data_IF_361811729754
#
_entry.id   IF_361811729754
#
_cell.length_a   1.000
_cell.length_b   1.000
_cell.length_c   1.000
_cell.angle_alpha   90.00
_cell.angle_beta   90.00
_cell.angle_gamma   90.00
#
_symmetry.space_group_name_H-M   'P 1'
#
loop_
_entity.id
_entity.type
_entity.pdbx_description
1 polymer ?
#
# COMPACT_ATOMS: atom_id res chain seq x y z
N UNK A 1 81.98 21.31 -4.57
CA UNK A 1 80.69 20.99 -5.64
C UNK A 1 79.24 20.28 -4.96
N UNK A 2 79.91 19.15 -4.19
CA UNK A 2 78.99 17.86 -3.68
C UNK A 2 78.55 18.65 -2.57
N UNK A 3 78.51 19.25 -1.66
CA UNK A 3 77.74 19.94 -0.78
C UNK A 3 76.36 21.06 -1.21
N UNK A 4 76.06 21.58 -2.37
CA UNK A 4 75.73 22.16 -2.98
C UNK A 4 74.10 21.81 -3.22
N UNK A 5 74.21 20.47 -4.56
CA UNK A 5 73.75 19.11 -5.02
C UNK A 5 72.92 18.55 -3.58
N UNK A 6 73.34 18.27 -2.47
CA UNK A 6 72.49 17.49 -1.92
C UNK A 6 71.38 18.62 -0.67
N UNK A 7 71.55 19.77 -0.99
CA UNK A 7 70.50 20.89 -0.97
C UNK A 7 69.84 20.88 -1.40
N UNK A 8 69.66 20.94 -2.82
CA UNK A 8 68.51 21.17 -3.94
C UNK A 8 67.98 20.02 -4.21
N UNK A 9 68.57 18.52 -3.53
CA UNK A 9 67.77 17.38 -3.37
C UNK A 9 66.78 17.40 -2.43
N UNK A 10 67.07 17.95 -1.49
CA UNK A 10 66.17 18.05 -0.29
C UNK A 10 65.34 19.32 -0.54
N UNK A 11 65.40 20.51 -1.23
CA UNK A 11 64.53 20.99 -1.47
C UNK A 11 63.24 20.57 -2.74
N UNK A 12 64.01 19.68 -3.55
CA UNK A 12 63.12 19.23 -4.41
C UNK A 12 62.09 17.72 -3.41
N UNK A 13 62.62 17.35 -2.54
CA UNK A 13 61.61 16.62 -1.76
C UNK A 13 60.89 17.31 -1.07
N UNK A 14 60.81 18.27 -0.86
CA UNK A 14 60.10 18.95 0.25
C UNK A 14 59.19 19.36 -0.42
N UNK A 15 58.51 19.84 -1.90
CA UNK A 15 57.47 19.88 -2.62
C UNK A 15 56.59 19.26 -3.65
N UNK A 16 56.21 17.90 -2.67
CA UNK A 16 56.01 16.49 -3.21
C UNK A 16 54.93 16.45 -2.03
N UNK A 17 53.90 17.09 -2.26
CA UNK A 17 52.56 17.02 -1.44
C UNK A 17 51.78 15.58 -2.00
N UNK A 18 51.68 14.32 -1.27
CA UNK A 18 51.23 13.06 -2.17
C UNK A 18 49.74 12.88 -1.20
N UNK A 19 48.69 13.41 -1.96
CA UNK A 19 47.09 12.85 -1.47
C UNK A 19 46.80 11.68 -2.06
N UNK A 20 46.79 10.93 -1.21
CA UNK A 20 46.43 9.56 -0.99
C UNK A 20 45.01 9.56 -0.23
N UNK A 21 43.90 9.42 -0.74
CA UNK A 21 42.76 9.43 -0.13
C UNK A 21 41.50 8.59 -0.01
N UNK A 22 41.55 7.89 0.81
CA UNK A 22 40.37 6.86 0.63
C UNK A 22 39.92 6.97 2.37
N UNK A 23 39.02 7.59 2.80
CA UNK A 23 38.95 7.86 4.49
C UNK A 23 37.90 6.55 5.11
N UNK A 24 38.46 5.79 6.06
CA UNK A 24 38.35 4.91 6.75
C UNK A 24 39.42 5.64 8.09
N UNK A 25 38.89 5.63 8.84
CA UNK A 25 39.33 6.28 9.97
C UNK A 25 40.23 7.37 9.68
N UNK A 26 39.15 8.94 9.70
CA UNK A 26 39.68 10.08 8.91
C UNK A 26 38.96 11.48 9.88
N UNK A 27 39.44 12.33 10.40
CA UNK A 27 38.55 13.60 10.73
C UNK A 27 38.64 14.85 9.76
N UNK A 28 38.91 14.53 8.41
CA UNK A 28 38.96 15.53 7.60
C UNK A 28 38.75 14.84 5.71
N UNK A 29 37.68 13.84 6.03
CA UNK A 29 37.03 13.22 4.41
C UNK A 29 36.05 14.46 3.78
N UNK A 30 36.28 14.69 2.57
CA UNK A 30 35.34 15.53 1.70
C UNK A 30 35.01 14.67 0.56
N UNK A 31 35.33 13.22 0.91
CA UNK A 31 34.87 12.13 -0.03
C UNK A 31 34.80 11.95 -1.21
N UNK A 32 35.12 11.14 -2.11
CA UNK A 32 35.38 10.27 -3.36
C UNK A 32 35.02 9.06 -3.09
N UNK A 33 34.22 8.41 -3.50
CA UNK A 33 34.38 6.70 -3.61
C UNK A 33 34.35 7.12 -5.32
N UNK A 34 35.67 6.14 -5.44
CA UNK A 34 35.58 5.94 -6.76
C UNK A 34 35.56 4.28 -7.41
N UNK A 35 34.85 4.00 -8.19
CA UNK A 35 34.69 2.55 -8.38
C UNK A 35 34.71 2.46 -9.75
N UNK A 36 35.70 1.41 -10.33
CA UNK A 36 35.92 1.23 -11.88
C UNK A 36 36.15 0.17 -12.27
N UNK A 37 35.30 -0.51 -13.43
CA UNK A 37 35.38 -1.95 -14.05
C UNK A 37 36.61 -2.30 -14.69
N UNK A 38 37.35 -3.56 -14.74
CA UNK A 38 38.33 -3.97 -15.67
C UNK A 38 38.38 -4.76 -17.06
N UNK A 39 37.07 -5.55 -17.07
CA UNK A 39 36.77 -6.45 -18.20
C UNK A 39 35.53 -7.41 -17.91
N UNK A 40 34.66 -7.89 -18.64
CA UNK A 40 33.81 -8.57 -18.36
C UNK A 40 33.38 -9.76 -17.96
N UNK A 41 33.75 -10.12 -17.38
CA UNK A 41 33.02 -11.60 -16.34
C UNK A 41 32.66 -11.75 -15.07
N UNK A 42 32.11 -9.99 -14.52
CA UNK A 42 30.74 -9.65 -14.34
C UNK A 42 31.35 -9.84 -12.37
N UNK A 43 32.02 -9.37 -11.43
CA UNK A 43 32.49 -9.28 -10.38
C UNK A 43 32.76 -8.24 -10.03
N UNK A 44 31.91 -6.82 -10.41
CA UNK A 44 32.04 -5.37 -9.91
C UNK A 44 31.39 -5.40 -8.64
N UNK A 45 31.79 -5.07 -7.47
CA UNK A 45 30.80 -4.82 -6.54
C UNK A 45 31.51 -4.03 -5.38
N UNK A 46 31.08 -3.81 -3.96
CA UNK A 46 31.64 -3.52 -3.26
C UNK A 46 31.23 -4.62 -2.25
N UNK A 47 31.96 -5.56 -1.69
CA UNK A 47 31.44 -6.38 -0.67
C UNK A 47 31.93 -5.79 0.58
N UNK A 48 30.54 -5.70 1.74
CA UNK A 48 30.03 -5.48 2.80
C UNK A 48 30.98 -6.64 3.54
N UNK A 49 30.94 -6.85 4.79
CA UNK A 49 31.31 -7.55 5.83
C UNK A 49 30.28 -8.95 5.75
N UNK A 50 30.64 -10.02 5.81
CA UNK A 50 29.79 -11.24 5.14
C UNK A 50 30.21 -11.99 6.92
N UNK A 51 28.65 -12.50 7.14
CA UNK A 51 28.37 -12.94 8.41
C UNK A 51 27.76 -14.07 8.61
N UNK A 52 27.28 -15.18 9.39
CA UNK A 52 26.67 -16.09 9.15
C UNK A 52 25.32 -15.97 10.37
N UNK A 53 26.20 -14.79 11.14
CA UNK A 53 24.90 -14.82 12.52
C UNK A 53 24.82 -12.97 12.63
N UNK A 54 23.95 -12.60 13.23
CA UNK A 54 24.15 -11.46 14.18
C UNK A 54 25.58 -11.01 14.87
N UNK A 55 26.07 -9.99 14.69
CA UNK A 55 26.99 -9.80 15.93
C UNK A 55 25.79 -9.43 17.26
N UNK A 56 26.52 -10.33 18.55
CA UNK A 56 25.37 -10.05 19.49
C UNK A 56 25.76 -8.96 20.43
N UNK A 57 26.93 -8.50 20.42
CA UNK A 57 27.59 -7.18 20.86
C UNK A 57 26.98 -5.78 20.82
N UNK A 58 25.91 -5.39 20.42
CA UNK A 58 25.74 -3.99 19.48
C UNK A 58 25.55 -3.08 20.09
N UNK A 59 26.63 -1.63 20.49
CA UNK A 59 26.06 -0.54 20.86
C UNK A 59 26.02 0.69 20.29
N UNK A 60 26.07 1.64 20.42
CA UNK A 60 25.62 2.90 19.66
C UNK A 60 26.76 3.59 18.74
N UNK A 61 28.24 2.85 19.04
CA UNK A 61 28.89 2.89 17.58
C UNK A 61 28.87 1.88 16.54
N UNK A 62 27.75 1.30 16.35
CA UNK A 62 27.70 0.55 15.47
C UNK A 62 26.32 0.95 14.86
N UNK A 63 25.92 2.12 14.92
CA UNK A 63 24.60 2.44 14.28
C UNK A 63 25.19 2.62 13.06
N UNK A 64 24.46 2.62 12.19
CA UNK A 64 24.45 2.45 11.04
C UNK A 64 25.31 1.24 10.00
N UNK A 65 25.79 0.41 10.60
CA UNK A 65 26.94 -0.66 10.50
C UNK A 65 25.78 -1.69 9.17
N UNK A 66 26.19 -1.82 8.15
CA UNK A 66 25.58 -2.39 6.87
C UNK A 66 26.51 -3.97 7.08
N UNK A 67 26.06 -4.73 7.16
CA UNK A 67 26.66 -6.36 7.06
C UNK A 67 25.77 -6.97 5.45
N UNK A 68 26.52 -8.11 5.36
CA UNK A 68 25.57 -9.38 4.41
C UNK A 68 25.68 -10.71 5.30
N UNK A 69 24.33 -11.10 5.65
CA UNK A 69 24.27 -12.21 5.92
C UNK A 69 24.35 -13.56 4.88
N UNK A 70 24.93 -14.26 5.11
CA UNK A 70 25.11 -15.57 3.65
C UNK A 70 24.17 -16.16 4.12
N UNK A 71 23.13 -16.47 4.61
CA UNK A 71 22.45 -17.76 5.15
C UNK A 71 22.78 -19.02 5.46
N UNK A 72 24.09 -19.17 5.64
CA UNK A 72 24.62 -20.48 6.29
C UNK A 72 24.19 -21.14 8.10
N UNK A 73 23.94 -19.50 8.51
CA UNK A 73 23.94 -19.43 9.90
C UNK A 73 22.01 -19.75 10.09
N UNK A 74 21.49 -18.70 11.09
CA UNK A 74 20.26 -19.19 11.95
C UNK A 74 19.42 -18.00 11.01
N UNK A 75 20.16 -17.21 10.63
CA UNK A 75 19.91 -15.69 10.14
C UNK A 75 19.71 -15.64 8.36
N UNK A 76 18.34 -15.33 7.92
CA UNK A 76 18.14 -15.52 6.48
C UNK A 76 19.05 -14.04 5.51
N UNK A 77 19.87 -14.86 4.49
CA UNK A 77 20.60 -13.90 3.58
C UNK A 77 19.92 -12.85 3.38
N UNK A 78 21.05 -12.31 2.81
CA UNK A 78 20.43 -11.19 2.41
C UNK A 78 21.79 -9.37 3.32
N UNK A 79 21.30 -8.22 2.88
CA UNK A 79 21.82 -6.95 3.65
C UNK A 79 21.50 -6.96 4.66
N UNK A 80 22.09 -6.18 5.52
CA UNK A 80 21.69 -6.07 6.89
C UNK A 80 22.20 -4.45 6.98
N UNK A 81 21.60 -3.60 7.72
CA UNK A 81 22.22 -2.65 8.72
C UNK A 81 21.78 -3.05 10.27
N UNK A 82 22.47 -2.07 11.01
CA UNK A 82 22.28 -1.77 11.99
C UNK A 82 21.30 -0.69 12.32
N UNK A 83 19.97 -0.39 13.17
CA UNK A 83 19.57 0.68 13.58
C UNK A 83 19.98 0.71 15.48
N UNK A 84 20.75 1.52 15.71
CA UNK A 84 20.69 1.56 17.44
C UNK A 84 19.29 2.01 18.03
N UNK A 85 19.05 1.25 18.86
CA UNK A 85 17.90 1.16 20.18
C UNK A 85 17.12 0.45 18.90
N UNK A 86 17.03 -0.11 17.71
CA UNK A 86 16.14 -0.83 16.99
C UNK A 86 16.19 -2.32 16.63
N UNK A 87 17.36 -2.27 16.36
CA UNK A 87 18.08 -3.23 15.87
C UNK A 87 18.49 -3.57 14.41
N UNK A 88 18.70 -4.69 14.21
CA UNK A 88 19.29 -5.23 12.79
C UNK A 88 17.89 -5.22 12.06
N UNK A 89 17.98 -5.00 10.91
CA UNK A 89 17.14 -4.23 9.47
C UNK A 89 17.63 -4.96 8.50
N UNK A 90 16.82 -5.37 7.30
CA UNK A 90 17.21 -6.00 6.33
C UNK A 90 17.22 -4.59 5.30
N UNK A 91 17.77 -4.72 4.58
CA UNK A 91 18.10 -3.27 2.93
C UNK A 91 16.91 -3.67 2.09
N UNK A 92 16.71 -4.78 2.02
CA UNK A 92 15.91 -5.19 0.68
C UNK A 92 15.13 -6.30 1.14
N UNK A 93 13.79 -5.68 1.55
CA UNK A 93 12.75 -7.13 2.25
C UNK A 93 12.15 -6.85 1.17
N UNK A 94 11.95 -8.67 0.64
CA UNK A 94 10.46 -8.14 -0.53
C UNK A 94 9.44 -7.68 -0.02
N UNK A 95 9.04 -7.72 1.12
CA UNK A 95 8.35 -7.03 2.11
C UNK A 95 7.71 -5.98 2.32
N UNK A 96 9.23 -4.84 1.92
CA UNK A 96 8.92 -3.70 2.02
C UNK A 96 8.72 -2.86 0.62
N UNK A 97 9.11 -3.50 -0.20
CA UNK A 97 9.00 -3.07 -1.59
C UNK A 97 7.11 -3.77 -1.60
N UNK A 98 6.85 -4.29 -1.26
CA UNK A 98 5.41 -4.65 -1.07
C UNK A 98 4.36 -3.76 -0.14
N UNK A 99 4.78 -3.52 1.13
CA UNK A 99 4.20 -2.38 1.77
C UNK A 99 4.34 -1.27 1.14
N UNK A 100 5.40 -0.59 0.49
CA UNK A 100 5.48 0.57 -0.40
C UNK A 100 4.29 0.72 -1.38
N UNK A 101 3.67 -0.89 -2.28
CA UNK A 101 3.07 -0.81 -3.14
C UNK A 101 1.49 -0.47 -3.07
N UNK A 102 1.02 -0.45 -1.41
CA UNK A 102 0.19 -0.21 -1.00
C UNK A 102 -0.63 1.15 -0.95
N UNK A 103 0.48 2.36 -1.12
CA UNK A 103 0.48 3.38 -1.06
C UNK A 103 0.26 4.37 -1.87
N UNK A 104 1.31 3.44 -3.24
CA UNK A 104 1.07 4.06 -4.41
C UNK A 104 -0.59 3.66 -5.47
N UNK A 105 -1.34 3.16 -4.94
CA UNK A 105 -2.57 3.27 -5.13
C UNK A 105 -3.78 2.97 -4.04
N UNK A 106 -4.77 3.98 -3.50
CA UNK A 106 -5.37 3.76 -2.59
C UNK A 106 -6.39 3.15 -2.97
N UNK A 107 -6.81 3.06 -5.12
CA UNK A 107 -7.71 2.26 -4.91
C UNK A 107 -7.56 0.54 -5.29
N UNK A 108 -6.27 0.07 -5.33
CA UNK A 108 -5.81 -0.72 -5.36
C UNK A 108 -5.08 -1.19 -4.38
N UNK A 109 -4.96 -1.41 -3.04
CA UNK A 109 -4.00 -1.44 -2.49
C UNK A 109 -3.41 -2.80 -2.58
N UNK A 110 -4.30 -4.60 -3.10
CA UNK A 110 -3.35 -4.88 -2.85
C UNK A 110 -2.53 -5.59 -4.16
N UNK A 111 -2.38 -4.39 -5.12
CA UNK A 111 -1.33 -4.14 -6.29
C UNK A 111 -2.60 -4.51 -7.38
N UNK A 112 -1.53 -5.13 -8.61
CA UNK A 112 -1.87 -5.58 -10.00
C UNK A 112 -0.93 -6.71 -10.41
N UNK A 113 -0.41 -7.61 -9.18
CA UNK A 113 0.55 -8.96 -9.67
C UNK A 113 -0.09 -9.82 -9.50
N UNK A 114 -0.50 -10.39 -10.76
CA UNK A 114 -0.99 -11.93 -10.98
C UNK A 114 -2.22 -11.41 -11.26
N UNK A 115 -3.26 -10.39 -11.29
CA UNK A 115 -4.54 -10.61 -11.60
C UNK A 115 -5.08 -11.48 -12.27
N UNK A 116 -6.44 -11.55 -12.11
CA UNK A 116 -7.31 -12.38 -12.53
C UNK A 116 -8.81 -12.02 -13.03
N UNK A 117 -9.19 -11.54 -14.39
CA UNK A 117 -10.10 -10.73 -14.65
C UNK A 117 -11.19 -11.65 -14.43
N UNK A 118 -12.50 -11.46 -14.25
CA UNK A 118 -13.61 -11.90 -14.09
C UNK A 118 -14.70 -11.20 -14.35
N UNK A 119 -16.05 -11.43 -15.04
CA UNK A 119 -16.94 -11.30 -15.49
C UNK A 119 -17.97 -12.25 -14.72
N UNK A 120 -19.03 -11.73 -14.24
CA UNK A 120 -20.09 -12.48 -13.52
C UNK A 120 -21.35 -12.05 -13.91
N UNK A 121 -22.29 -13.01 -14.62
CA UNK A 121 -24.13 -12.71 -14.14
C UNK A 121 -24.52 -13.12 -12.93
N UNK A 122 -24.39 -12.13 -11.94
CA UNK A 122 -25.39 -12.12 -10.50
C UNK A 122 -26.63 -13.31 -10.52
N UNK A 123 -27.18 -12.52 -11.65
CA UNK A 123 -29.05 -13.16 -11.93
C UNK A 123 -28.76 -14.65 -12.24
N UNK A 124 -27.48 -15.83 -12.57
CA UNK A 124 -27.47 -16.64 -13.26
C UNK A 124 -26.91 -17.43 -11.77
N UNK A 125 -26.64 -16.89 -10.64
CA UNK A 125 -26.29 -17.64 -9.22
C UNK A 125 -25.35 -16.70 -8.44
N UNK A 126 -25.10 -16.40 -7.55
CA UNK A 126 -23.94 -15.52 -6.55
C UNK A 126 -22.55 -16.40 -6.85
N UNK A 127 -21.55 -14.90 -6.35
CA UNK A 127 -20.45 -15.07 -6.79
C UNK A 127 -19.54 -15.41 -5.40
N UNK A 128 -18.76 -16.59 -4.94
CA UNK A 128 -17.83 -16.62 -3.90
C UNK A 128 -16.44 -16.13 -4.63
N UNK A 129 -16.26 -15.46 -3.40
CA UNK A 129 -15.12 -15.07 -3.63
C UNK A 129 -13.80 -15.92 -3.12
N UNK A 130 -13.25 -16.67 -4.35
CA UNK A 130 -11.79 -17.40 -3.62
C UNK A 130 -11.19 -17.36 -2.21
N UNK A 131 -10.72 -18.12 -1.58
CA UNK A 131 -10.08 -17.99 -0.25
C UNK A 131 -8.45 -17.61 -0.72
N UNK A 132 -7.90 -16.40 -0.15
CA UNK A 132 -6.59 -16.12 -0.60
C UNK A 132 -6.84 -14.99 -1.39
N UNK A 133 -7.73 -14.78 -1.76
CA UNK A 133 -8.34 -13.46 -3.33
C UNK A 133 -8.99 -12.28 -2.86
N UNK A 134 -8.71 -10.80 -3.27
CA UNK A 134 -9.59 -10.18 -3.32
C UNK A 134 -10.02 -9.55 -4.60
N UNK A 135 -11.91 -9.71 -4.17
CA UNK A 135 -12.24 -9.28 -5.91
C UNK A 135 -12.12 -7.62 -6.03
N UNK A 136 -11.92 -7.13 -6.81
CA UNK A 136 -12.13 -5.56 -7.30
C UNK A 136 -13.21 -5.73 -8.36
N UNK A 137 -14.53 -4.93 -8.14
CA UNK A 137 -15.68 -4.72 -9.11
C UNK A 137 -15.25 -3.45 -9.93
N UNK A 138 -14.83 -3.49 -10.94
CA UNK A 138 -14.48 -1.97 -11.17
C UNK A 138 -15.69 -1.77 -12.69
N UNK A 139 -16.66 -2.30 -12.78
CA UNK A 139 -17.90 -1.79 -13.45
C UNK A 139 -18.97 -2.60 -13.31
N UNK A 140 -19.78 -2.39 -13.45
CA UNK A 140 -21.62 -2.88 -13.33
C UNK A 140 -22.26 -2.86 -14.88
N UNK A 141 -23.31 -3.53 -14.94
CA UNK A 141 -24.45 -3.60 -16.00
C UNK A 141 -25.45 -4.10 -15.70
N UNK A 142 -26.70 -3.44 -15.83
CA UNK A 142 -28.07 -4.35 -15.69
C UNK A 142 -28.91 -3.53 -17.01
N UNK A 143 -29.95 -4.23 -17.98
CA UNK A 143 -30.28 -3.77 -18.91
C UNK A 143 -31.67 -2.91 -18.42
N UNK A 144 -31.81 -2.90 -17.04
CA UNK A 144 -33.38 -2.42 -16.90
C UNK A 144 -33.36 -1.43 -16.26
N UNK A 145 -31.38 -0.95 -15.68
CA UNK A 145 -31.17 0.21 -15.15
C UNK A 145 -31.77 -0.09 -13.45
N UNK A 146 -32.84 -1.10 -13.22
CA UNK A 146 -33.31 -1.34 -11.32
C UNK A 146 -32.43 -2.71 -11.64
N UNK A 147 -31.68 -2.59 -10.00
CA UNK A 147 -31.39 -3.94 -9.39
C UNK A 147 -30.28 -3.33 -7.81
N UNK A 148 -29.83 -4.85 -7.56
CA UNK A 148 -29.13 -4.35 -6.05
C UNK A 148 -28.19 -5.35 -6.59
N UNK A 149 -27.01 -5.02 -5.74
CA UNK A 149 -25.67 -5.59 -5.15
C UNK A 149 -25.06 -6.12 -3.90
N UNK A 150 -25.87 -7.30 -3.40
CA UNK A 150 -25.56 -7.82 -1.93
C UNK A 150 -24.25 -8.52 -2.09
N UNK A 151 -23.31 -7.94 -0.41
CA UNK A 151 -22.46 -8.98 -0.26
C UNK A 151 -22.78 -9.62 1.07
N UNK A 152 -22.92 -10.78 1.49
CA UNK A 152 -22.79 -11.70 2.83
C UNK A 152 -21.41 -11.54 3.44
N UNK A 153 -21.12 -11.11 4.21
CA UNK A 153 -19.92 -10.73 5.14
C UNK A 153 -19.49 -11.76 5.80
N UNK A 154 -18.86 -13.04 5.34
CA UNK A 154 -19.16 -14.44 5.90
C UNK A 154 -18.28 -14.55 7.54
N UNK A 155 -17.41 -13.62 7.86
CA UNK A 155 -16.73 -13.54 9.11
C UNK A 155 -17.89 -13.18 9.77
N UNK A 156 -18.80 -11.93 9.70
CA UNK A 156 -19.99 -11.05 10.58
C UNK A 156 -21.08 -11.95 10.53
N UNK A 157 -21.30 -12.74 9.61
CA UNK A 157 -22.62 -13.39 9.17
C UNK A 157 -23.74 -12.24 8.61
N UNK A 158 -23.27 -10.82 8.28
CA UNK A 158 -24.37 -9.85 7.92
C UNK A 158 -23.86 -9.47 6.67
N UNK A 159 -25.58 -9.06 6.04
CA UNK A 159 -25.37 -8.82 4.42
C UNK A 159 -25.42 -7.29 4.28
N UNK A 160 -25.10 -6.76 3.31
CA UNK A 160 -24.69 -5.36 2.98
C UNK A 160 -25.14 -5.08 1.95
N UNK A 161 -25.54 -3.46 1.25
CA UNK A 161 -25.95 -3.74 0.17
C UNK A 161 -25.06 -2.52 -0.52
N UNK A 162 -24.16 -3.02 -1.22
CA UNK A 162 -22.93 -2.37 -2.14
C UNK A 162 -23.64 -1.35 -2.95
N UNK A 163 -24.84 -1.94 -3.75
CA UNK A 163 -25.70 -1.10 -5.06
C UNK A 163 -26.47 -1.38 -4.79
N UNK A 164 -27.63 0.12 -5.10
CA UNK A 164 -29.51 0.08 -5.24
C UNK A 164 -29.20 0.81 -6.31
N UNK A 165 -30.72 0.17 -7.18
CA UNK A 165 -31.34 1.16 -7.61
C UNK A 165 -32.66 0.58 -7.69
N UNK A 166 -33.30 1.26 -7.30
CA UNK A 166 -35.03 0.94 -7.47
C UNK A 166 -36.05 1.40 -8.51
N UNK A 167 -35.07 2.20 -9.35
CA UNK A 167 -36.52 2.67 -10.12
C UNK A 167 -35.78 3.11 -11.33
N UNK A 168 -36.04 2.13 -13.02
CA UNK A 168 -35.75 2.75 -14.03
C UNK A 168 -35.41 3.63 -14.77
N UNK A 169 -36.32 4.65 -13.84
CA UNK A 169 -35.72 6.42 -14.77
C UNK A 169 -35.08 6.85 -13.89
N UNK A 170 -34.01 6.40 -12.85
CA UNK A 170 -32.95 7.13 -12.21
C UNK A 170 -31.68 6.86 -13.06
N UNK A 171 -30.79 7.40 -13.22
CA UNK A 171 -29.61 7.31 -13.78
C UNK A 171 -28.99 6.60 -13.14
N UNK A 172 -28.26 5.79 -14.26
CA UNK A 172 -27.85 4.28 -13.18
C UNK A 172 -26.33 4.13 -12.28
N UNK A 173 -26.47 3.51 -11.52
CA UNK A 173 -24.90 3.33 -10.77
C UNK A 173 -23.89 3.77 -11.22
N UNK A 174 -23.33 5.28 -10.34
CA UNK A 174 -21.49 5.26 -10.86
C UNK A 174 -21.03 5.53 -9.75
N UNK A 175 -19.70 4.84 -9.81
CA UNK A 175 -18.51 4.68 -9.21
C UNK A 175 -17.23 4.88 -9.76
N UNK A 176 -15.96 5.36 -9.12
CA UNK A 176 -15.04 6.14 -9.44
C UNK A 176 -14.35 5.26 -8.83
N UNK A 177 -14.41 4.83 -7.73
CA UNK A 177 -13.34 3.83 -7.17
C UNK A 177 -13.79 2.48 -6.93
N UNK A 178 -13.18 1.23 -6.86
CA UNK A 178 -13.67 -0.14 -6.87
C UNK A 178 -14.42 -0.38 -6.34
N UNK A 179 -15.81 -1.55 -5.80
CA UNK A 179 -16.05 -2.00 -4.98
C UNK A 179 -15.39 -3.10 -4.99
N UNK A 180 -14.70 -3.49 -3.16
CA UNK A 180 -13.77 -4.19 -3.10
C UNK A 180 -14.53 -5.63 -2.19
N UNK A 181 -14.05 -6.71 -2.19
CA UNK A 181 -15.08 -7.79 -2.02
C UNK A 181 -13.93 -8.87 -1.44
N UNK A 182 -13.96 -9.15 -0.33
CA UNK A 182 -13.04 -9.71 0.87
C UNK A 182 -13.42 -11.42 -0.16
N UNK A 183 -12.33 -11.88 0.75
CA UNK A 183 -12.15 -13.82 0.52
C UNK A 183 -13.08 -14.13 1.40
N UNK A 184 -13.97 -15.38 0.57
CA UNK A 184 -15.14 -16.47 1.05
C UNK A 184 -16.65 -15.26 1.04
N UNK A 185 -16.44 -14.16 0.83
CA UNK A 185 -17.81 -13.68 0.86
C UNK A 185 -18.28 -14.03 -0.48
N UNK A 186 -19.95 -14.08 -0.46
CA UNK A 186 -20.90 -14.41 -0.78
C UNK A 186 -21.40 -12.86 -1.59
N UNK A 187 -21.10 -12.86 -2.93
CA UNK A 187 -22.43 -11.78 -3.92
C UNK A 187 -23.05 -12.19 -4.19
N UNK A 188 -24.26 -11.34 -4.08
CA UNK A 188 -25.63 -11.78 -4.61
C UNK A 188 -26.28 -10.50 -5.63
N UNK A 189 -26.94 -10.59 -6.29
CA UNK A 189 -27.87 -9.45 -6.79
C UNK A 189 -28.63 -9.45 -8.19
N UNK A 190 -28.54 -8.46 -9.13
CA UNK A 190 -29.30 -8.28 -10.26
C UNK A 190 -28.33 -8.21 -10.96
N UNK A 191 -27.02 -7.81 -11.01
CA UNK A 191 -26.08 -7.19 -12.03
C UNK A 191 -25.11 -7.99 -12.38
N UNK A 192 -24.70 -7.74 -14.03
CA UNK A 192 -23.27 -8.08 -14.37
C UNK A 192 -22.46 -7.51 -13.94
N UNK A 193 -21.15 -8.29 -13.54
CA UNK A 193 -19.92 -7.42 -12.70
C UNK A 193 -18.71 -7.79 -13.86
N UNK A 194 -18.11 -6.77 -13.75
CA UNK A 194 -16.53 -7.03 -14.16
C UNK A 194 -15.92 -6.50 -13.39
N UNK A 195 -14.22 -7.08 -13.42
CA UNK A 195 -13.46 -6.63 -12.12
C UNK A 195 -12.31 -7.84 -12.44
N UNK A 196 -11.85 -7.93 -11.45
CA UNK A 196 -10.55 -9.02 -11.12
C UNK A 196 -10.26 -9.72 -9.82
N UNK A 197 -9.74 -10.49 -10.03
CA UNK A 197 -9.52 -10.99 -8.60
C UNK A 197 -7.51 -10.73 -8.10
N UNK A 198 -7.01 -10.45 -7.52
CA UNK A 198 -5.72 -10.93 -6.82
C UNK A 198 -5.57 -11.11 -5.24
N UNK A 199 -4.30 -11.60 -5.26
CA UNK A 199 -4.07 -11.96 -3.63
C UNK A 199 -4.16 -10.75 -2.98
N UNK A 200 -4.71 -11.14 -1.63
CA UNK A 200 -5.11 -10.42 -0.65
C UNK A 200 -4.67 -9.98 0.20
N UNK A 201 -3.88 -8.78 0.23
CA UNK A 201 -3.22 -8.25 1.29
C UNK A 201 -3.73 -6.99 2.38
N UNK A 202 -5.27 -6.97 2.21
CA UNK A 202 -5.90 -6.24 3.14
C UNK A 202 -7.04 -6.73 3.01
N UNK A 203 -7.51 -6.46 4.39
CA UNK A 203 -9.02 -6.89 4.87
C UNK A 203 -10.22 -5.88 4.43
N UNK A 204 -10.81 -5.98 3.48
CA UNK A 204 -11.78 -5.39 3.09
C UNK A 204 -13.10 -4.94 4.29
N UNK A 205 -14.10 -4.05 4.77
CA UNK A 205 -14.77 -3.43 5.65
C UNK A 205 -15.74 -3.47 4.52
N UNK A 206 -17.06 -3.57 5.66
CA UNK A 206 -18.55 -3.27 5.27
C UNK A 206 -18.74 -2.94 6.47
N UNK A 207 -19.92 -1.58 6.54
CA UNK A 207 -20.33 -1.31 7.55
C UNK A 207 -21.28 -0.32 7.57
N UNK A 208 -22.36 -0.03 8.60
CA UNK A 208 -23.59 0.64 8.15
C UNK A 208 -23.18 1.84 8.96
N UNK A 209 -23.63 3.25 8.19
CA UNK A 209 -24.12 4.85 8.98
C UNK A 209 -22.70 5.39 9.47
N UNK A 210 -21.74 4.51 10.29
CA UNK A 210 -21.22 5.03 11.34
C UNK A 210 -19.55 4.06 11.42
N UNK A 211 -18.47 4.19 11.81
CA UNK A 211 -17.81 3.66 11.47
C UNK A 211 -16.38 4.40 12.40
N UNK A 212 -15.73 4.48 13.29
CA UNK A 212 -14.72 4.15 14.29
C UNK A 212 -13.83 3.26 14.21
N UNK A 213 -12.05 4.47 13.64
CA UNK A 213 -11.30 3.66 13.20
C UNK A 213 -10.37 3.45 14.36
N UNK A 214 -9.98 2.29 14.68
CA UNK A 214 -9.22 1.84 15.39
C UNK A 214 -7.98 2.56 15.53
N UNK A 215 -6.98 2.07 16.85
CA UNK A 215 -6.05 2.61 17.12
C UNK A 215 -4.98 1.92 15.95
N UNK A 216 -3.75 2.69 16.01
CA UNK A 216 -2.90 2.35 14.88
C UNK A 216 -3.09 1.90 13.42
N UNK A 217 -4.61 2.21 12.65
CA UNK A 217 -4.98 2.04 11.57
C UNK A 217 -5.42 3.51 11.01
N UNK A 218 -5.29 3.27 9.63
CA UNK A 218 -5.92 4.39 8.54
C UNK A 218 -6.96 3.91 7.95
N UNK A 219 -8.41 3.92 7.97
CA UNK A 219 -9.42 3.77 7.09
C UNK A 219 -9.38 4.55 5.72
N UNK A 220 -9.01 3.43 4.79
CA UNK A 220 -9.59 3.84 3.35
C UNK A 220 -10.38 3.71 3.04
N UNK A 221 -11.49 4.89 2.73
CA UNK A 221 -12.72 4.71 2.41
C UNK A 221 -12.90 4.66 0.83
N UNK A 222 -13.68 3.97 -0.07
CA UNK A 222 -13.70 3.62 -1.48
C UNK A 222 -14.85 4.24 -1.67
N UNK A 223 -15.88 3.73 -1.57
CA UNK A 223 -17.19 3.88 -1.93
C UNK A 223 -18.76 3.65 -0.67
N UNK A 224 -19.82 4.11 -0.99
CA UNK A 224 -20.81 3.89 -0.30
C UNK A 224 -22.20 4.01 -0.88
N UNK A 225 -23.22 3.06 -0.25
CA UNK A 225 -24.78 2.91 -1.28
C UNK A 225 -25.44 3.64 -0.06
N UNK A 226 -26.97 3.89 -0.63
CA UNK A 226 -27.52 4.56 0.11
C UNK A 226 -28.32 3.63 0.30
N UNK A 227 -29.40 2.53 0.77
CA UNK A 227 -30.33 1.92 0.40
C UNK A 227 -31.93 1.69 1.40
N UNK A 228 -31.64 2.68 2.05
CA UNK A 228 -32.80 3.04 2.62
C UNK A 228 -33.63 4.28 2.38
N UNK A 229 -33.66 5.14 1.12
CA UNK A 229 -34.17 6.07 0.88
C UNK A 229 -33.43 6.56 -0.46
N UNK A 230 -34.86 6.97 -1.79
CA UNK A 230 -34.52 7.45 -3.04
C UNK A 230 -34.07 8.72 -3.17
N UNK A 231 -33.61 9.38 -1.99
CA UNK A 231 -32.79 10.28 -1.93
C UNK A 231 -30.73 10.01 -1.89
N UNK A 232 -30.08 11.01 -2.23
CA UNK A 232 -28.80 10.54 -2.46
C UNK A 232 -28.34 10.55 -1.13
N UNK A 233 -27.06 10.15 -0.45
CA UNK A 233 -25.99 9.85 0.55
C UNK A 233 -26.13 11.73 0.69
N UNK A 234 -26.89 12.06 1.59
CA UNK A 234 -26.89 13.85 1.98
C UNK A 234 -25.51 14.54 2.17
N UNK A 235 -24.68 13.37 3.17
CA UNK A 235 -23.31 14.12 3.68
C UNK A 235 -22.86 13.26 4.11
N UNK A 236 -21.10 12.91 3.88
CA UNK A 236 -20.37 12.50 4.54
C UNK A 236 -19.56 13.13 4.96
N UNK A 237 -19.27 12.72 6.79
CA UNK A 237 -18.57 13.67 7.88
C UNK A 237 -17.34 12.71 8.31
N UNK A 238 -16.58 13.30 8.74
CA UNK A 238 -15.36 12.82 9.67
C UNK A 238 -15.40 13.66 10.94
N UNK A 239 -15.88 13.12 11.64
CA UNK A 239 -16.41 13.84 13.19
C UNK A 239 -17.33 14.53 12.86
N UNK A 240 -17.17 15.92 13.09
CA UNK A 240 -18.20 16.87 13.19
C UNK A 240 -17.86 17.34 11.65
N UNK A 241 -16.92 17.27 10.76
CA UNK A 241 -17.10 17.93 9.40
C UNK A 241 -16.83 17.56 8.86
N UNK A 242 -18.06 18.60 7.59
CA UNK A 242 -18.87 17.69 6.17
C UNK A 242 -17.20 17.78 5.35
N UNK A 243 -17.27 16.63 4.94
CA UNK A 243 -16.05 16.28 3.60
C UNK A 243 -16.49 15.99 2.16
N UNK A 244 -17.66 15.36 2.22
CA UNK A 244 -18.19 15.44 0.43
C UNK A 244 -19.34 14.73 1.02
N UNK A 245 -20.37 15.10 -0.59
CA UNK A 245 -21.65 14.24 -0.79
C UNK A 245 -21.37 13.29 -1.98
N UNK A 246 -21.39 12.16 -1.30
CA UNK A 246 -20.82 11.04 -2.74
C UNK A 246 -21.75 9.86 -2.43
N UNK A 247 -22.08 8.76 -3.52
CA UNK A 247 -22.60 7.35 -3.40
C UNK A 247 -22.62 7.25 -4.46
N UNK A 248 -23.00 5.81 -4.41
CA UNK A 248 -23.12 4.87 -5.80
C UNK A 248 -24.67 4.74 -5.84
N UNK A 249 -25.17 5.61 -5.05
CA UNK A 249 -26.91 5.32 -4.88
C UNK A 249 -27.39 6.20 -6.36
N UNK A 250 -28.98 6.09 -6.85
CA UNK A 250 -29.02 6.48 -7.37
C UNK A 250 -30.36 7.63 -6.94
N UNK A 251 -30.29 8.70 -7.37
CA UNK A 251 -31.52 9.37 -6.42
C UNK A 251 -32.26 10.42 -7.93
N UNK A 252 -33.40 10.95 -7.62
CA UNK A 252 -34.41 11.70 -8.39
C UNK A 252 -33.77 13.42 -9.04
N UNK A 253 -32.75 13.53 -8.26
CA UNK A 253 -31.51 14.34 -8.18
C UNK A 253 -30.60 14.14 -8.53
N UNK A 254 -29.95 14.78 -9.77
CA UNK A 254 -28.35 14.37 -9.84
C UNK A 254 -27.48 14.89 -9.59
N UNK A 255 -27.60 14.99 -8.45
CA UNK A 255 -26.44 15.87 -7.42
C UNK A 255 -25.36 14.87 -6.37
N UNK A 256 -25.42 14.15 -6.94
CA UNK A 256 -24.49 12.72 -5.97
C UNK A 256 -23.61 12.17 -6.83
N UNK A 257 -22.39 12.79 -7.16
CA UNK A 257 -21.49 12.42 -7.54
C UNK A 257 -20.78 11.39 -7.21
N UNK A 258 -20.23 9.94 -7.77
CA UNK A 258 -19.20 8.85 -7.39
C UNK A 258 -18.13 9.92 -7.13
N UNK A 259 -17.07 9.43 -6.02
CA UNK A 259 -16.16 9.70 -5.09
C UNK A 259 -15.03 9.02 -5.96
N UNK A 260 -14.15 10.52 -6.21
CA UNK A 260 -13.39 10.44 -7.57
C UNK A 260 -12.00 9.93 -6.88
N UNK A 261 -11.70 10.01 -5.40
CA UNK A 261 -10.72 9.27 -5.16
C UNK A 261 -10.93 8.91 -3.18
N UNK A 262 -10.44 8.29 -2.94
CA UNK A 262 -10.87 7.52 -1.88
C UNK A 262 -10.30 8.64 -0.68
N UNK A 263 -11.39 8.09 0.49
CA UNK A 263 -11.37 9.68 1.86
C UNK A 263 -10.52 9.02 3.02
N UNK A 264 -9.21 9.42 3.46
CA UNK A 264 -8.63 9.19 4.07
C UNK A 264 -8.67 9.11 5.81
N UNK A 265 -9.14 8.10 6.84
CA UNK A 265 -9.43 8.57 8.31
C UNK A 265 -8.91 7.92 8.99
N UNK A 266 -8.10 8.93 9.86
CA UNK A 266 -6.91 8.30 10.81
C UNK A 266 -7.68 7.76 11.77
N UNK A 267 -6.48 6.78 13.18
CA UNK A 267 -6.90 6.31 14.53
C UNK A 267 -7.75 7.44 14.97
N UNK A 268 -9.09 6.89 15.66
CA UNK A 268 -10.17 7.53 16.58
C UNK A 268 -10.86 8.53 15.85
N UNK A 269 -11.04 8.88 14.52
CA UNK A 269 -11.63 9.76 14.32
C UNK A 269 -12.95 8.49 13.81
N UNK A 270 -14.40 9.14 13.36
CA UNK A 270 -15.94 8.57 13.38
C UNK A 270 -15.98 8.90 11.86
N UNK A 271 -15.70 8.34 11.09
CA UNK A 271 -16.34 8.87 9.88
C UNK A 271 -18.06 8.31 10.48
N UNK A 272 -18.88 9.22 9.30
CA UNK A 272 -20.39 9.15 9.64
C UNK A 272 -20.68 9.85 8.41
N UNK A 273 -21.55 8.63 7.74
CA UNK A 273 -22.44 8.62 6.41
C UNK A 273 -24.15 9.38 7.09
N UNK A 274 -24.63 10.36 6.57
CA UNK A 274 -25.38 11.01 7.49
C UNK A 274 -27.25 10.70 6.97
N UNK A 275 -27.06 9.37 6.92
CA UNK A 275 -28.22 8.37 6.10
C UNK A 275 -28.60 7.12 6.70
N UNK A 276 -29.36 7.00 7.56
CA UNK A 276 -29.52 5.53 8.04
C UNK A 276 -29.58 4.04 6.86
N UNK A 277 -29.23 3.20 7.27
CA UNK A 277 -28.95 2.05 6.35
C UNK A 277 -27.99 2.43 5.51
N UNK A 278 -27.19 3.33 4.97
CA UNK A 278 -26.32 3.28 4.13
C UNK A 278 -24.62 2.33 4.43
N UNK A 279 -24.56 2.08 3.50
CA UNK A 279 -23.80 1.05 3.62
C UNK A 279 -22.13 1.61 3.12
N UNK A 280 -21.08 1.50 4.10
CA UNK A 280 -19.69 1.73 3.43
C UNK A 280 -18.80 0.78 2.85
N UNK A 281 -17.87 0.97 1.91
CA UNK A 281 -16.53 -0.26 1.45
C UNK A 281 -15.67 0.61 1.52
N UNK A 282 -14.54 0.27 2.41
CA UNK A 282 -13.19 0.36 2.14
C UNK A 282 -12.38 -0.63 2.80
N UNK A 283 -11.18 -0.37 3.01
CA UNK A 283 -10.28 -1.13 4.05
C UNK A 283 -9.07 -0.41 4.82
N UNK A 284 -8.89 -1.48 5.87
CA UNK A 284 -7.57 -0.66 6.75
C UNK A 284 -6.26 -0.69 5.96
N UNK A 285 -6.14 -0.13 6.82
CA UNK A 285 -4.20 -0.21 6.80
C UNK A 285 -3.58 0.23 7.71
N UNK A 286 -1.99 -0.45 8.35
CA UNK A 286 -1.26 0.28 9.16
C UNK A 286 -0.87 1.44 9.29
N UNK A 287 -0.58 2.14 10.10
CA UNK A 287 -0.04 3.69 10.62
C UNK A 287 0.93 3.13 11.06
#
# INVERSE_FOLDING_TARGET
MERQYFYYIIFFLLLHHSDAQVGINTSNPAAALHINNISDNEKNGIILPQLDEFPVTMTADQDSMMIYITGNGSVNKGYWFYEHASGWRKLIDSTSAESLQMYRNPKFPDGMKGIQPVTHDLKTGGYSVPAGKNLYITSLYNSRNIGNMIVLDNTTSLSFTLISNTEASYTFPTFNNPILVGQNDLLGGTFVFNGFLVDATVDPIYTFSSYTVPANKIFIYLTSNNNSSSLPIAEIRIGATAVTQSGTNNSRSGNVEALAMPLFIDAGETINNMQSGSTMNGYLIDK
#
